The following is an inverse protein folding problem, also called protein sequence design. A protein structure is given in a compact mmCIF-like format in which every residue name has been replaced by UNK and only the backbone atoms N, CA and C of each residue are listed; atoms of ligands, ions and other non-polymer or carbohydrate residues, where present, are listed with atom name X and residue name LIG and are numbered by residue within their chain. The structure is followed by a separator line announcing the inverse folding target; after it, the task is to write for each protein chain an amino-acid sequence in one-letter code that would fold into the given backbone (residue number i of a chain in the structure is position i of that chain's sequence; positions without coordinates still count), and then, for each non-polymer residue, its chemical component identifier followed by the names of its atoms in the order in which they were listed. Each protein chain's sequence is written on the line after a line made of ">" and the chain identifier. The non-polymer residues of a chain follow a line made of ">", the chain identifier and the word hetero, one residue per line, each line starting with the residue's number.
data_IF_691995355287
#
_entry.id   IF_691995355287
#
_cell.length_a   1.000
_cell.length_b   1.000
_cell.length_c   1.000
_cell.angle_alpha   90.00
_cell.angle_beta   90.00
_cell.angle_gamma   90.00
#
_symmetry.space_group_name_H-M   'P 1'
#
loop_
_entity.id
_entity.type
_entity.pdbx_description
1 polymer ?
#
# COMPACT_ATOMS: atom_id res chain seq x y z
N UNK A 1 -34.64 -20.96 18.74
CA UNK A 1 -33.93 -20.01 18.10
C UNK A 1 -32.52 -19.89 19.62
N UNK A 2 -31.51 -20.13 19.71
CA UNK A 2 -30.77 -20.07 20.79
C UNK A 2 -30.69 -18.29 20.89
N UNK A 3 -30.68 -18.00 21.84
CA UNK A 3 -30.19 -16.53 22.61
C UNK A 3 -28.91 -16.60 22.35
N UNK A 4 -27.91 -15.74 22.00
CA UNK A 4 -26.98 -15.17 21.52
C UNK A 4 -26.88 -14.95 23.06
N UNK A 5 -25.49 -14.97 23.47
CA UNK A 5 -24.98 -14.53 24.80
C UNK A 5 -24.66 -12.78 24.57
N UNK A 6 -24.77 -12.14 25.45
CA UNK A 6 -24.58 -10.57 25.73
C UNK A 6 -23.04 -10.16 25.29
N UNK A 7 -23.43 -10.21 24.09
CA UNK A 7 -21.39 -9.29 23.28
C UNK A 7 -21.09 -8.14 24.55
N UNK A 8 -19.94 -8.43 25.44
CA UNK A 8 -19.09 -7.46 25.30
C UNK A 8 -18.20 -6.62 24.93
N UNK A 9 -19.15 -5.77 24.01
CA UNK A 9 -18.88 -5.91 22.67
C UNK A 9 -17.83 -4.89 22.21
N UNK A 10 -16.92 -4.99 23.29
CA UNK A 10 -15.82 -3.80 23.08
C UNK A 10 -14.49 -4.28 24.20
N UNK A 11 -13.90 -5.51 23.50
CA UNK A 11 -12.57 -5.49 24.61
C UNK A 11 -11.17 -4.90 24.33
N UNK A 12 -10.64 -4.41 24.93
CA UNK A 12 -9.11 -3.24 24.93
C UNK A 12 -8.38 -3.75 23.63
N UNK A 13 -8.55 -5.56 23.55
CA UNK A 13 -7.77 -6.29 22.13
C UNK A 13 -8.55 -5.56 21.15
N UNK A 14 -9.77 -5.68 20.89
CA UNK A 14 -10.47 -5.25 19.50
C UNK A 14 -10.31 -4.13 19.37
N UNK A 15 -10.67 -3.25 20.20
CA UNK A 15 -9.93 -1.44 20.06
C UNK A 15 -8.32 -1.54 19.21
N UNK A 16 -7.27 -2.28 20.28
CA UNK A 16 -6.24 -2.13 19.52
C UNK A 16 -5.77 -2.84 17.93
N UNK A 17 -6.48 -3.59 18.24
CA UNK A 17 -6.74 -4.64 16.46
C UNK A 17 -7.18 -3.85 15.71
N UNK A 18 -8.94 -3.27 15.73
CA UNK A 18 -9.63 -2.06 15.03
C UNK A 18 -8.81 -0.98 14.32
N UNK A 19 -7.63 -0.36 15.49
CA UNK A 19 -6.55 0.67 14.83
C UNK A 19 -5.72 0.24 14.53
N UNK A 20 -5.27 -0.70 15.11
CA UNK A 20 -4.00 -1.10 13.72
C UNK A 20 -4.34 -1.67 12.58
N UNK A 21 -5.16 -1.84 12.00
CA UNK A 21 -5.92 -2.16 10.70
C UNK A 21 -6.53 -1.14 10.14
N UNK A 22 -6.98 -0.20 11.15
CA UNK A 22 -7.59 0.88 10.13
C UNK A 22 -5.97 1.73 9.74
N UNK A 23 -4.53 1.82 10.41
CA UNK A 23 -3.94 2.07 9.53
C UNK A 23 -3.65 1.69 8.46
N UNK A 24 -4.27 0.41 8.25
CA UNK A 24 -4.06 -0.28 6.30
C UNK A 24 -4.72 1.27 5.57
N UNK A 25 -5.57 1.49 5.88
CA UNK A 25 -6.44 2.52 5.35
C UNK A 25 -6.09 3.77 5.42
N UNK A 26 -5.06 4.57 5.95
CA UNK A 26 -4.31 5.49 6.07
C UNK A 26 -3.14 5.26 4.82
N UNK A 27 -2.45 3.83 4.87
CA UNK A 27 -1.23 3.63 4.24
C UNK A 27 -2.03 4.02 2.59
N UNK A 28 -2.88 3.36 2.47
CA UNK A 28 -3.22 3.89 1.19
C UNK A 28 -3.70 4.82 0.84
N UNK A 29 -4.27 5.92 1.53
CA UNK A 29 -4.40 7.61 1.63
C UNK A 29 -2.78 8.02 0.96
N UNK A 30 -2.13 7.81 1.82
CA UNK A 30 -0.74 8.54 1.77
C UNK A 30 0.13 7.54 0.59
N UNK A 31 -0.05 6.70 0.21
CA UNK A 31 0.28 6.83 -1.04
C UNK A 31 0.42 7.58 -2.00
N UNK A 32 -1.31 7.66 -2.58
CA UNK A 32 -2.14 8.79 -3.19
C UNK A 32 -1.81 9.97 -3.39
N UNK A 33 -1.29 10.70 -1.90
CA UNK A 33 -0.73 11.73 -2.19
C UNK A 33 0.53 12.37 -1.73
N UNK A 34 1.57 10.80 -1.70
CA UNK A 34 3.16 11.02 -1.42
C UNK A 34 3.90 10.86 -3.03
N UNK A 35 2.82 10.55 -3.72
CA UNK A 35 3.65 10.60 -5.45
C UNK A 35 3.27 12.16 -6.12
N UNK A 36 2.65 12.52 -5.47
CA UNK A 36 2.08 14.04 -6.16
C UNK A 36 2.91 15.23 -5.06
N UNK A 37 3.49 14.87 -4.20
CA UNK A 37 4.65 15.46 -3.11
C UNK A 37 6.37 15.18 -3.71
N UNK A 38 6.60 13.75 -4.08
CA UNK A 38 7.90 13.73 -4.37
C UNK A 38 8.04 14.08 -5.89
N UNK A 39 6.94 13.86 -7.01
CA UNK A 39 7.03 15.27 -8.14
C UNK A 39 7.33 16.28 -8.03
N UNK A 40 7.39 17.02 -6.56
CA UNK A 40 7.77 18.57 -6.61
C UNK A 40 8.75 18.86 -5.86
N UNK A 41 9.65 17.32 -5.91
CA UNK A 41 10.89 18.06 -4.60
C UNK A 41 11.80 18.60 -5.58
N UNK A 42 12.58 19.50 -5.50
CA UNK A 42 13.85 20.03 -6.31
C UNK A 42 15.20 18.86 -5.75
N UNK A 43 15.20 17.82 -4.84
CA UNK A 43 16.17 16.20 -4.91
C UNK A 43 15.46 15.81 -5.96
N UNK A 44 14.10 15.47 -6.35
CA UNK A 44 13.78 14.19 -7.01
C UNK A 44 13.82 15.23 -8.39
N UNK A 45 13.43 15.68 -8.93
CA UNK A 45 14.00 17.14 -9.86
C UNK A 45 15.67 17.15 -10.30
N UNK A 46 16.02 16.94 -9.62
CA UNK A 46 17.77 16.58 -9.62
C UNK A 46 18.09 15.77 -9.91
N UNK A 47 17.57 14.34 -9.50
CA UNK A 47 17.69 12.87 -9.92
C UNK A 47 17.19 12.57 -11.12
N UNK A 48 16.16 12.78 -11.49
CA UNK A 48 15.38 11.95 -12.06
C UNK A 48 14.94 13.25 -13.33
N UNK A 49 15.02 14.46 -13.30
CA UNK A 49 13.98 15.23 -14.35
C UNK A 49 14.93 15.24 -15.48
N UNK A 50 14.09 15.88 -16.35
CA UNK A 50 14.71 15.99 -17.84
C UNK A 50 15.31 17.21 -18.08
N UNK A 51 16.68 17.79 -18.29
CA UNK A 51 17.27 19.05 -18.62
C UNK A 51 16.73 20.12 -17.44
N UNK A 52 16.70 19.56 -16.40
CA UNK A 52 16.80 20.33 -15.40
C UNK A 52 15.30 20.71 -15.01
N UNK A 53 14.36 20.35 -15.34
CA UNK A 53 12.72 20.31 -15.38
C UNK A 53 12.25 19.15 -14.49
N UNK A 54 11.06 19.57 -14.17
CA UNK A 54 10.38 18.39 -13.88
C UNK A 54 10.21 17.73 -15.25
N UNK A 55 9.69 16.38 -13.99
CA UNK A 55 9.75 14.56 -14.92
C UNK A 55 8.54 15.07 -16.02
N UNK A 56 9.24 14.30 -17.45
CA UNK A 56 7.94 14.40 -18.74
C UNK A 56 7.13 13.60 -17.97
N UNK A 57 6.02 14.36 -18.55
CA UNK A 57 4.31 13.38 -18.39
C UNK A 57 4.13 11.74 -18.39
N UNK A 58 4.94 10.99 -19.87
CA UNK A 58 5.22 9.94 -19.75
C UNK A 58 5.69 9.38 -18.41
N UNK A 59 6.47 9.60 -17.96
CA UNK A 59 7.58 8.99 -17.40
C UNK A 59 6.55 9.35 -15.67
N UNK A 60 6.23 10.10 -16.12
CA UNK A 60 5.38 10.76 -14.61
C UNK A 60 3.75 9.37 -14.57
N UNK A 61 3.44 8.89 -15.45
CA UNK A 61 1.98 8.66 -16.10
C UNK A 61 2.86 7.06 -16.23
N UNK A 62 3.96 6.95 -16.32
CA UNK A 62 4.31 5.24 -15.92
C UNK A 62 4.33 5.13 -14.48
N UNK A 63 5.31 5.99 -13.72
CA UNK A 63 5.02 5.42 -12.36
C UNK A 63 3.71 5.21 -11.83
N UNK A 64 2.69 5.78 -11.77
CA UNK A 64 1.48 5.96 -11.54
C UNK A 64 0.61 4.52 -12.09
N UNK A 65 0.75 3.93 -13.54
CA UNK A 65 0.58 3.25 -14.25
C UNK A 65 1.19 1.70 -13.26
N UNK A 66 2.12 1.39 -12.95
CA UNK A 66 2.97 0.88 -12.66
C UNK A 66 2.47 0.54 -10.84
N UNK A 67 2.23 1.42 -10.12
CA UNK A 67 1.14 1.45 -8.75
C UNK A 67 0.08 0.83 -8.92
N UNK A 68 -0.36 1.47 -10.06
CA UNK A 68 -2.13 0.91 -10.58
C UNK A 68 -1.97 -0.41 -11.13
N UNK A 69 -1.70 -1.16 -11.92
CA UNK A 69 -1.07 -2.26 -11.99
C UNK A 69 -0.63 -3.41 -10.51
N UNK A 70 -0.07 -2.96 -9.50
CA UNK A 70 0.43 -3.19 -8.29
C UNK A 70 -0.76 -3.51 -7.81
N UNK A 71 -1.81 -2.72 -7.91
CA UNK A 71 -2.49 -2.53 -6.66
C UNK A 71 -3.82 -3.61 -7.15
N UNK A 72 -4.18 -3.75 -8.02
CA UNK A 72 -4.70 -4.70 -9.31
C UNK A 72 -4.39 -5.94 -9.12
N UNK A 73 -3.43 -6.27 -9.18
CA UNK A 73 -2.93 -7.90 -9.04
C UNK A 73 -2.71 -8.22 -7.27
N UNK A 74 -2.24 -7.31 -7.09
CA UNK A 74 -2.46 -7.65 -5.09
C UNK A 74 -3.98 -7.59 -5.06
N UNK A 75 -4.89 -6.96 -4.96
CA UNK A 75 -6.23 -7.35 -4.43
C UNK A 75 -6.51 -8.46 -5.26
N UNK A 76 -6.36 -9.03 -6.17
CA UNK A 76 -6.71 -10.16 -7.37
C UNK A 76 -6.16 -10.73 -6.18
N UNK A 77 -4.61 -11.09 -5.85
CA UNK A 77 -4.45 -11.78 -5.13
C UNK A 77 -4.21 -12.06 -3.66
N UNK A 78 -5.00 -10.94 -2.88
CA UNK A 78 -5.13 -11.23 -1.72
C UNK A 78 -6.29 -11.64 -1.36
N UNK A 79 -7.11 -11.79 -1.80
CA UNK A 79 -8.17 -12.45 -1.77
C UNK A 79 -8.01 -14.15 -1.07
N UNK A 80 -8.12 -14.76 -1.88
CA UNK A 80 -7.48 -16.58 -2.00
C UNK A 80 -6.47 -16.59 -0.44
N UNK A 81 -5.34 -16.13 -0.76
CA UNK A 81 -4.94 -15.89 0.64
C UNK A 81 -4.99 -15.74 1.91
N UNK A 82 -5.97 -14.76 2.23
CA UNK A 82 -6.27 -14.33 2.91
C UNK A 82 -7.22 -15.13 3.50
N UNK A 83 -8.37 -16.22 2.78
CA UNK A 83 -8.55 -17.28 3.37
C UNK A 83 -8.03 -18.34 3.82
N UNK A 84 -7.63 -18.34 3.04
CA UNK A 84 -6.36 -19.74 3.02
C UNK A 84 -5.35 -19.95 4.46
N UNK A 85 -4.88 -18.82 4.74
CA UNK A 85 -3.65 -18.23 6.29
C UNK A 85 -4.85 -17.45 6.78
N UNK A 86 -5.74 -17.23 7.09
CA UNK A 86 -6.44 -16.14 7.79
C UNK A 86 -5.73 -14.50 7.53
N UNK A 87 -7.05 -13.45 8.32
CA UNK A 87 -6.87 -12.35 7.75
C UNK A 87 -5.68 -11.48 8.24
N UNK A 88 -5.47 -11.78 9.83
CA UNK A 88 -4.68 -11.20 10.35
C UNK A 88 -2.98 -11.80 9.62
N UNK A 89 -2.68 -12.53 9.12
CA UNK A 89 -1.34 -12.95 8.96
C UNK A 89 -1.37 -12.58 7.53
N UNK A 90 -2.54 -12.95 6.63
CA UNK A 90 -2.29 -11.96 5.28
C UNK A 90 -2.15 -10.85 5.59
N UNK A 91 -3.12 -10.10 6.26
CA UNK A 91 -2.35 -8.19 6.35
C UNK A 91 -1.05 -7.86 6.84
N UNK A 92 -0.64 -8.98 7.30
CA UNK A 92 0.93 -8.86 8.07
C UNK A 92 2.12 -9.05 6.77
N UNK A 93 1.48 -9.86 6.51
CA UNK A 93 2.25 -10.46 4.87
C UNK A 93 2.31 -8.87 3.79
N UNK A 94 1.37 -9.06 3.67
CA UNK A 94 1.48 -7.73 2.71
C UNK A 94 1.99 -6.65 3.12
N UNK A 95 1.56 -6.35 4.62
CA UNK A 95 2.59 -5.37 4.80
C UNK A 95 3.60 -5.18 4.83
N UNK A 96 5.03 -6.47 4.98
CA UNK A 96 5.81 -6.76 5.09
C UNK A 96 6.54 -5.98 3.17
N UNK A 97 5.30 -6.57 2.68
CA UNK A 97 5.61 -6.71 0.88
C UNK A 97 5.87 -4.85 0.52
N UNK A 98 5.25 -3.62 1.46
CA UNK A 98 4.64 -2.65 1.18
C UNK A 98 6.19 -2.18 1.63
N UNK A 99 6.82 -2.48 2.65
CA UNK A 99 7.91 -1.98 3.40
C UNK A 99 9.14 -2.30 2.63
N UNK A 100 9.19 -3.59 1.97
CA UNK A 100 10.46 -3.88 0.78
C UNK A 100 10.13 -2.91 -0.17
N UNK A 101 8.87 -3.04 -0.71
CA UNK A 101 8.85 -1.80 -2.09
C UNK A 101 9.21 -0.11 -1.50
N UNK A 102 8.86 0.22 -0.50
CA UNK A 102 9.34 1.62 0.04
C UNK A 102 11.03 1.34 0.45
N UNK A 103 11.40 0.64 0.47
CA UNK A 103 12.86 0.58 0.75
C UNK A 103 13.78 0.42 -0.23
N UNK A 104 12.91 0.12 -1.35
CA UNK A 104 13.54 0.09 -2.96
C UNK A 104 13.28 1.18 -3.44
N UNK A 105 12.28 2.50 -3.19
CA UNK A 105 11.98 3.71 -3.80
C UNK A 105 13.29 3.83 -2.92
N UNK A 106 13.03 4.27 -1.37
CA UNK A 106 14.24 5.27 -0.62
C UNK A 106 15.96 5.05 -1.01
N UNK A 107 16.27 3.53 -1.55
CA UNK A 107 17.37 3.29 -1.97
C UNK A 107 17.58 3.72 -3.64
N UNK A 108 16.18 4.47 -4.60
CA UNK A 108 16.64 4.27 -5.98
C UNK A 108 17.54 5.62 -6.11
N UNK A 109 18.77 5.79 -6.25
CA UNK A 109 19.91 7.30 -6.20
C UNK A 109 20.26 7.54 -7.62
N UNK A 110 19.93 6.60 -8.95
CA UNK A 110 20.66 6.83 -10.44
C UNK A 110 20.06 6.56 -11.21
N UNK A 111 19.10 5.59 -10.80
CA UNK A 111 18.43 4.58 -11.99
C UNK A 111 16.72 5.16 -11.85
N UNK A 112 16.41 6.06 -13.34
CA UNK A 112 14.74 5.76 -13.24
C UNK A 112 14.11 4.59 -12.79
N UNK A 113 14.53 3.77 -13.46
CA UNK A 113 13.39 2.50 -13.78
C UNK A 113 13.48 1.77 -12.18
N UNK A 114 14.35 1.92 -11.15
CA UNK A 114 14.18 1.71 -9.52
C UNK A 114 12.82 2.00 -9.26
N UNK A 115 12.07 3.59 -9.62
CA UNK A 115 11.41 4.24 -8.99
C UNK A 115 9.57 3.33 -9.42
N UNK A 116 9.52 3.11 -10.69
CA UNK A 116 8.30 2.75 -11.13
C UNK A 116 8.62 1.12 -10.77
N UNK A 117 9.37 0.46 -10.99
CA UNK A 117 9.54 -1.08 -10.25
C UNK A 117 9.02 -0.99 -8.79
N UNK A 118 9.68 -0.02 -7.75
CA UNK A 118 9.25 0.31 -6.80
C UNK A 118 8.02 0.14 -5.96
N UNK A 119 7.56 1.62 -6.92
CA UNK A 119 5.81 1.14 -6.75
C UNK A 119 5.57 0.24 -7.45
N UNK A 120 5.44 -0.37 -8.19
CA UNK A 120 4.83 -2.03 -8.44
C UNK A 120 4.80 -2.42 -7.05
N UNK A 121 5.95 -2.93 -6.55
CA UNK A 121 5.90 -3.83 -5.57
C UNK A 121 5.52 -3.46 -4.36
N UNK A 122 5.18 -1.97 -4.28
CA UNK A 122 4.59 -1.67 -2.97
C UNK A 122 2.78 -1.21 -4.04
N UNK A 123 2.44 -1.18 -4.64
CA UNK A 123 1.24 -1.30 -5.00
C UNK A 123 0.62 -2.28 -4.72
N UNK A 124 1.23 -3.83 -4.82
CA UNK A 124 1.19 -5.35 -4.44
C UNK A 124 0.87 -5.41 -2.94
N UNK A 125 1.64 -4.55 -2.30
CA UNK A 125 1.10 -4.32 -0.95
C UNK A 125 -0.40 -3.71 -0.52
N UNK A 126 0.00 -2.41 -1.01
CA UNK A 126 -1.20 -1.46 -0.38
C UNK A 126 -2.81 -1.76 -1.24
N UNK A 127 -2.31 -2.33 -2.46
CA UNK A 127 -4.11 -3.11 -3.29
C UNK A 127 -4.49 -3.93 -2.24
N UNK A 128 -3.31 -5.29 -1.86
CA UNK A 128 -4.04 -5.72 -1.03
C UNK A 128 -4.56 -5.52 0.43
N UNK A 129 -3.93 -4.81 1.07
CA UNK A 129 -4.38 -3.57 2.29
C UNK A 129 -5.38 -3.01 2.04
N UNK A 130 -6.42 -2.72 0.81
CA UNK A 130 -7.32 -2.18 0.64
C UNK A 130 -8.40 -3.07 0.25
N UNK A 131 -8.24 -4.16 0.35
CA UNK A 131 -9.69 -5.19 0.19
C UNK A 131 -9.47 -5.73 1.68
N UNK A 132 -8.37 -6.30 2.30
CA UNK A 132 -8.29 -6.74 3.69
C UNK A 132 -8.78 -6.21 4.97
N UNK A 133 -8.45 -4.66 4.85
CA UNK A 133 -8.91 -3.59 5.73
C UNK A 133 -9.79 -3.66 6.04
N UNK A 134 -11.52 -3.46 5.52
CA UNK A 134 -12.83 -3.52 5.85
C UNK A 134 -13.45 -4.65 5.84
N UNK A 135 -12.49 -5.48 5.17
CA UNK A 135 -12.99 -7.40 5.53
C UNK A 135 -12.75 -7.12 7.04
N UNK A 136 -11.69 -7.37 7.27
CA UNK A 136 -11.17 -7.72 9.02
C UNK A 136 -12.23 -6.88 10.01
N UNK A 137 -12.09 -5.50 9.40
CA UNK A 137 -13.07 -4.62 10.56
C UNK A 137 -14.72 -5.19 10.40
N UNK A 138 -14.85 -5.91 9.40
CA UNK A 138 -16.59 -6.36 9.23
C UNK A 138 -16.60 -7.71 10.15
N UNK A 139 -15.26 -8.37 10.53
CA UNK A 139 -15.74 -9.77 11.45
C UNK A 139 -15.07 -9.44 12.72
#
# INVERSE_FOLDING_TARGET
>A
MKEAPPVHAVNFRVLIMGLLVSMGGFIFGYEGGAISGYLQMNDFISRFGEHGEALGKVRTGCMVAFLCAGCLIGALISAPIADKYGRKYSITFWNVIYIVGNIVAITARTTWYQVPLARLVGGLGIGALSVLTPMYQSE
#
